data_IF_841715527164
#
_entry.id   IF_841715527164
#
_cell.length_a   1.000
_cell.length_b   1.000
_cell.length_c   1.000
_cell.angle_alpha   90.00
_cell.angle_beta   90.00
_cell.angle_gamma   90.00
#
_symmetry.space_group_name_H-M   'P 1'
#
loop_
_entity.id
_entity.type
_entity.pdbx_description
1 polymer ?
#
# COMPACT_ATOMS: atom_id res chain seq x y z
N UNK A 1 -1.78 25.18 13.80
CA UNK A 1 -2.93 24.55 14.51
C UNK A 1 -2.64 22.98 14.05
N UNK A 2 -2.76 21.95 15.05
CA UNK A 2 -2.77 20.71 14.75
C UNK A 2 -3.88 20.24 14.22
N UNK A 3 -3.53 19.69 12.87
CA UNK A 3 -4.60 18.93 12.57
C UNK A 3 -5.54 17.63 13.15
N UNK A 4 -6.77 18.04 13.06
CA UNK A 4 -7.42 16.98 13.95
C UNK A 4 -7.48 15.41 13.60
N UNK A 5 -7.17 14.56 14.47
CA UNK A 5 -6.34 13.27 13.66
C UNK A 5 -7.49 12.72 12.85
N UNK A 6 -7.20 12.31 11.95
CA UNK A 6 -8.12 11.82 10.81
C UNK A 6 -8.42 10.69 10.98
N UNK A 7 -9.61 9.89 11.33
CA UNK A 7 -9.90 8.82 10.62
C UNK A 7 -9.74 8.71 9.75
N UNK A 8 -9.79 7.45 8.99
CA UNK A 8 -9.50 7.10 7.06
C UNK A 8 -10.91 6.67 6.87
N UNK A 9 -11.84 7.09 6.11
CA UNK A 9 -12.95 6.33 5.66
C UNK A 9 -12.47 4.79 4.87
N UNK A 10 -11.47 4.74 4.25
CA UNK A 10 -10.88 3.93 3.18
C UNK A 10 -9.92 3.36 3.80
N UNK A 11 -9.80 2.31 4.07
CA UNK A 11 -8.76 1.15 3.99
C UNK A 11 -8.55 0.09 2.59
N UNK A 12 -7.11 0.15 2.19
CA UNK A 12 -6.70 -0.99 1.07
C UNK A 12 -6.21 -2.14 2.46
N UNK A 13 -6.83 -3.58 1.54
CA UNK A 13 -5.92 -4.61 2.47
C UNK A 13 -5.56 -5.59 1.33
N UNK A 14 -5.20 -6.58 2.42
CA UNK A 14 -3.93 -7.59 1.35
C UNK A 14 -5.34 -9.03 1.33
N UNK A 15 -6.40 -9.15 1.28
CA UNK A 15 -6.71 -10.31 1.50
C UNK A 15 -6.73 -10.80 0.49
N UNK A 16 -6.74 -12.61 0.00
CA UNK A 16 -6.45 -13.23 -1.20
C UNK A 16 -7.70 -13.21 -2.11
N UNK A 17 -9.14 -12.51 -1.83
CA UNK A 17 -9.99 -12.59 -2.48
C UNK A 17 -10.43 -11.96 -3.74
N UNK A 18 -9.54 -11.91 -4.58
CA UNK A 18 -9.26 -11.67 -6.14
C UNK A 18 -9.46 -12.55 -7.10
N UNK A 19 -10.39 -12.47 -8.14
CA UNK A 19 -10.43 -13.38 -8.84
C UNK A 19 -9.74 -13.95 -10.12
N UNK A 20 -9.07 -12.47 -10.76
CA UNK A 20 -8.36 -12.41 -11.50
C UNK A 20 -7.26 -11.42 -11.05
N UNK A 21 -5.93 -11.52 -11.68
CA UNK A 21 -4.61 -10.95 -11.29
C UNK A 21 -4.71 -9.32 -11.84
N UNK A 22 -3.97 -8.42 -11.09
CA UNK A 22 -3.53 -7.01 -11.45
C UNK A 22 -3.02 -7.08 -13.09
N UNK A 23 -3.37 -5.97 -13.65
CA UNK A 23 -2.65 -5.66 -14.81
C UNK A 23 -1.15 -5.39 -14.88
N UNK A 24 -0.63 -4.95 -13.69
CA UNK A 24 0.57 -4.51 -13.28
C UNK A 24 1.39 -6.02 -12.44
N UNK A 25 0.52 -6.67 -12.09
CA UNK A 25 1.44 -7.35 -11.24
C UNK A 25 2.44 -8.14 -12.36
N UNK A 26 3.35 -8.92 -11.89
CA UNK A 26 4.48 -9.63 -12.48
C UNK A 26 4.45 -11.00 -12.77
N UNK A 27 3.16 -11.72 -11.65
CA UNK A 27 3.17 -12.97 -11.21
C UNK A 27 1.47 -13.25 -11.48
N UNK A 28 2.00 -14.46 -11.09
CA UNK A 28 0.33 -15.39 -11.10
C UNK A 28 -0.44 -15.08 -9.50
N UNK A 29 0.58 -14.03 -8.75
CA UNK A 29 0.58 -13.78 -7.36
C UNK A 29 0.46 -12.64 -6.73
N UNK A 30 0.27 -11.43 -6.26
CA UNK A 30 0.58 -10.22 -5.89
C UNK A 30 1.45 -10.48 -4.60
N UNK A 31 2.61 -10.43 -5.16
CA UNK A 31 3.75 -10.35 -3.80
C UNK A 31 5.42 -9.57 -3.98
N UNK A 32 5.87 -9.63 -2.84
CA UNK A 32 6.93 -9.00 -2.75
C UNK A 32 7.18 -7.56 -3.55
N UNK A 33 7.53 -7.14 -4.43
CA UNK A 33 7.71 -5.63 -4.86
C UNK A 33 6.25 -5.35 -5.44
N UNK A 34 5.63 -5.81 -6.23
CA UNK A 34 4.08 -6.10 -6.49
C UNK A 34 3.01 -5.24 -5.04
N UNK A 35 3.00 -5.72 -4.45
CA UNK A 35 2.96 -5.43 -2.86
C UNK A 35 3.30 -4.47 -2.35
N UNK A 36 3.97 -3.88 -2.40
CA UNK A 36 4.85 -2.25 -2.52
C UNK A 36 4.47 -1.55 -3.29
N UNK A 37 4.10 -2.07 -4.61
CA UNK A 37 3.20 -0.99 -5.62
C UNK A 37 2.19 -1.04 -5.25
N UNK A 38 1.62 -1.87 -4.79
CA UNK A 38 -0.29 -1.99 -4.68
C UNK A 38 -0.40 -1.14 -4.03
N UNK A 39 0.50 -0.72 -2.90
CA UNK A 39 0.52 -0.16 -1.35
C UNK A 39 0.47 1.24 -2.16
N UNK A 40 1.74 1.66 -3.02
CA UNK A 40 1.52 3.27 -3.96
C UNK A 40 0.65 2.83 -4.29
N UNK A 41 -0.26 2.27 -5.36
CA UNK A 41 -1.25 2.51 -6.32
C UNK A 41 -2.84 2.75 -5.10
N UNK A 42 -3.08 2.10 -4.42
CA UNK A 42 -4.14 2.52 -3.24
C UNK A 42 -3.85 3.74 -3.09
N UNK A 43 -2.71 4.25 -2.48
CA UNK A 43 -2.70 5.39 -2.20
C UNK A 43 -3.01 6.52 -3.11
N UNK A 44 -2.46 6.57 -4.38
CA UNK A 44 -1.94 7.74 -5.35
C UNK A 44 -2.89 7.46 -6.32
N UNK A 45 -3.26 6.53 -7.21
CA UNK A 45 -4.41 6.35 -8.10
C UNK A 45 -6.05 6.41 -7.74
N UNK A 46 -6.17 4.92 -6.85
CA UNK A 46 -7.22 4.67 -6.12
C UNK A 46 -7.86 6.02 -4.89
N UNK A 47 -6.92 6.53 -4.21
CA UNK A 47 -7.41 7.24 -3.23
C UNK A 47 -7.81 6.64 -2.02
N UNK A 48 -6.98 5.33 -2.11
CA UNK A 48 -7.29 4.90 -0.08
C UNK A 48 -6.70 5.79 0.61
N UNK A 49 -7.07 6.29 2.00
CA UNK A 49 -6.68 6.43 3.00
C UNK A 49 -5.57 6.06 4.00
N UNK A 50 -6.07 5.01 3.66
CA UNK A 50 -4.65 3.65 5.09
C UNK A 50 -4.85 2.41 3.71
N UNK A 51 -3.57 1.78 3.94
CA UNK A 51 -3.48 0.70 3.90
C UNK A 51 -2.95 -0.53 4.80
N UNK A 52 -3.52 -1.76 4.81
CA UNK A 52 -3.20 -2.34 6.17
C UNK A 52 -2.40 -3.23 5.18
N UNK A 53 -1.35 -3.46 6.00
CA UNK A 53 0.25 -4.37 6.10
C UNK A 53 -0.09 -5.45 6.59
N UNK A 54 -0.93 -6.53 5.98
CA UNK A 54 -0.64 -8.25 6.54
C UNK A 54 0.50 -8.94 6.92
N UNK A 55 0.76 -8.70 8.42
CA UNK A 55 1.79 -9.56 8.68
C UNK A 55 1.64 -11.15 9.78
N UNK A 56 0.28 -11.48 9.28
CA UNK A 56 -0.47 -12.47 10.11
C UNK A 56 -0.45 -13.48 9.14
N UNK A 57 -0.67 -13.42 8.15
CA UNK A 57 -1.09 -14.98 7.32
C UNK A 57 -0.10 -15.01 5.82
N UNK A 58 0.89 -13.77 6.21
CA UNK A 58 1.65 -14.01 4.92
C UNK A 58 3.42 -13.39 5.11
N UNK A 59 4.16 -14.04 4.45
CA UNK A 59 5.58 -14.02 4.47
C UNK A 59 5.57 -12.37 3.63
N UNK A 60 5.79 -11.44 5.12
CA UNK A 60 5.90 -10.03 4.40
C UNK A 60 7.12 -9.38 4.18
N UNK A 61 7.60 -8.42 3.82
CA UNK A 61 8.42 -7.93 3.55
C UNK A 61 8.53 -6.17 4.94
N UNK A 62 9.39 -6.24 5.66
CA UNK A 62 9.29 -5.72 7.06
C UNK A 62 10.10 -4.28 6.33
N UNK A 63 10.54 -4.11 5.54
CA UNK A 63 10.88 -2.60 4.84
C UNK A 63 9.77 -1.79 4.04
N UNK A 64 8.47 -2.20 3.71
CA UNK A 64 7.71 -1.66 2.70
C UNK A 64 7.92 0.20 3.58
N UNK A 65 7.70 0.27 4.28
CA UNK A 65 8.06 2.21 4.60
C UNK A 65 9.03 2.60 3.41
N UNK A 66 9.89 1.91 4.28
CA UNK A 66 11.78 1.84 3.60
C UNK A 66 11.45 1.92 2.03
N UNK A 67 10.92 0.99 1.83
CA UNK A 67 11.11 0.71 0.03
C UNK A 67 10.16 1.79 -1.01
N UNK A 68 8.56 2.34 0.06
CA UNK A 68 7.90 3.47 -0.48
C UNK A 68 7.83 4.27 -0.55
N UNK A 69 9.14 4.92 0.23
CA UNK A 69 9.63 6.62 0.57
C UNK A 69 11.00 6.14 -0.04
N UNK A 70 11.58 5.33 -0.56
CA UNK A 70 12.78 5.38 -1.85
C UNK A 70 12.10 5.02 -2.98
N UNK A 71 10.97 4.34 -3.33
CA UNK A 71 10.75 4.07 -5.07
C UNK A 71 9.69 5.12 -5.62
N UNK A 72 8.70 5.70 -4.01
CA UNK A 72 7.78 6.10 -4.69
C UNK A 72 7.55 7.86 -3.63
N UNK A 73 9.21 8.44 -3.25
CA UNK A 73 9.46 9.45 -2.92
C UNK A 73 8.97 10.66 -2.93
N UNK A 74 8.59 11.07 -4.51
CA UNK A 74 7.66 12.54 -4.90
C UNK A 74 6.29 12.36 -4.41
N UNK A 75 5.83 11.20 -4.57
CA UNK A 75 4.56 11.33 -3.62
C UNK A 75 4.19 11.14 -2.25
N UNK A 76 4.95 10.30 -1.48
CA UNK A 76 5.03 10.28 -0.08
C UNK A 76 5.73 11.61 0.57
N UNK A 77 6.40 12.22 -0.46
CA UNK A 77 7.17 13.98 0.15
C UNK A 77 5.73 14.78 0.80
N UNK A 78 4.52 14.80 -0.16
CA UNK A 78 3.73 15.67 -0.38
C UNK A 78 2.83 15.00 0.26
N UNK A 79 2.43 13.80 0.48
CA UNK A 79 1.51 12.76 1.17
C UNK A 79 1.94 12.12 2.02
N UNK A 80 2.46 12.39 3.33
CA UNK A 80 2.83 11.84 4.00
C UNK A 80 1.98 10.83 5.30
N UNK A 81 2.92 9.18 5.36
CA UNK A 81 2.08 8.59 6.14
C UNK A 81 2.73 8.71 7.69
N UNK A 82 1.37 8.74 8.54
CA UNK A 82 1.13 8.79 9.75
C UNK A 82 0.48 10.34 9.86
#
# INVERSE_FOLDING_TARGET
MKKDRLIPKTMASQHPDNASIPTWCTSDVIAGEDEVYETYYSFSILGCQEVMWDAEGKDIDPQVVRKLLTKYGEYFSENKLG
#
